data_IF_899643489200
#
_entry.id   IF_899643489200
#
_cell.length_a   1.000
_cell.length_b   1.000
_cell.length_c   1.000
_cell.angle_alpha   90.00
_cell.angle_beta   90.00
_cell.angle_gamma   90.00
#
_symmetry.space_group_name_H-M   'P 1'
#
loop_
_entity.id
_entity.type
_entity.pdbx_description
1 polymer ?
#
# COMPACT_ATOMS: atom_id res chain seq x y z
N UNK A 1 8.51 -6.66 -34.30
CA UNK A 1 7.42 -8.12 -34.08
C UNK A 1 7.60 -7.07 -32.60
N UNK A 2 6.45 -6.70 -32.36
CA UNK A 2 6.35 -6.04 -30.83
C UNK A 2 5.51 -6.81 -29.67
N UNK A 3 6.42 -7.18 -28.68
CA UNK A 3 5.92 -8.06 -27.64
C UNK A 3 4.92 -7.87 -26.72
N UNK A 4 3.81 -6.86 -26.91
CA UNK A 4 2.71 -6.67 -25.97
C UNK A 4 2.83 -8.02 -24.80
N UNK A 5 3.56 -7.51 -24.29
CA UNK A 5 3.09 -8.48 -22.96
C UNK A 5 1.59 -8.34 -22.15
N UNK A 6 0.68 -9.04 -22.91
CA UNK A 6 -0.66 -8.80 -22.21
C UNK A 6 -0.42 -9.56 -21.10
N UNK A 7 -0.68 -8.38 -19.56
CA UNK A 7 -0.36 -9.31 -18.38
C UNK A 7 -1.88 -9.65 -18.25
N UNK A 8 -1.81 -10.91 -17.68
CA UNK A 8 -3.56 -12.00 -18.03
C UNK A 8 -3.94 -11.25 -16.39
N UNK A 9 -5.35 -10.82 -16.87
CA UNK A 9 -6.33 -10.60 -15.99
C UNK A 9 -6.23 -11.57 -14.87
N UNK A 10 -5.37 -11.48 -13.90
CA UNK A 10 -5.57 -12.50 -12.81
C UNK A 10 -6.07 -11.47 -11.33
N UNK A 11 -6.98 -11.63 -11.28
CA UNK A 11 -7.66 -11.38 -9.76
C UNK A 11 -6.90 -11.60 -9.03
N UNK A 12 -6.53 -10.89 -8.02
CA UNK A 12 -5.85 -10.60 -7.02
C UNK A 12 -6.10 -11.17 -5.52
N UNK A 13 -5.70 -11.28 -4.62
CA UNK A 13 -6.23 -11.51 -2.54
C UNK A 13 -5.36 -10.69 -2.28
N UNK A 14 -6.13 -10.07 -0.75
CA UNK A 14 -6.16 -9.95 0.14
C UNK A 14 -7.27 -10.04 0.94
N UNK A 15 -6.98 -10.51 2.24
CA UNK A 15 -7.85 -10.85 3.32
C UNK A 15 -8.83 -11.92 2.38
N UNK A 16 -8.32 -12.84 1.85
CA UNK A 16 -8.91 -14.27 1.52
C UNK A 16 -10.27 -13.82 0.60
N UNK A 17 -10.09 -12.18 -0.21
CA UNK A 17 -10.85 -11.88 -1.13
C UNK A 17 -10.35 -11.27 -2.16
N UNK A 18 -11.16 -11.54 -3.25
CA UNK A 18 -10.36 -11.34 -4.77
C UNK A 18 -10.26 -10.01 -5.01
N UNK A 19 -9.41 -9.01 -5.43
CA UNK A 19 -9.64 -8.28 -6.09
C UNK A 19 -9.36 -8.07 -7.49
N UNK A 20 -9.91 -6.77 -8.11
CA UNK A 20 -8.78 -6.27 -10.05
C UNK A 20 -8.07 -5.81 -9.66
N UNK A 21 -6.61 -5.96 -9.39
CA UNK A 21 -5.98 -5.07 -9.77
C UNK A 21 -5.56 -3.53 -10.29
N UNK A 22 -6.37 -3.67 -11.80
CA UNK A 22 -6.51 -2.72 -12.52
C UNK A 22 -7.54 -1.68 -11.81
N UNK A 23 -8.95 -1.95 -11.08
CA UNK A 23 -8.84 -0.93 -10.37
C UNK A 23 -8.91 -0.57 -9.07
N UNK A 24 -8.04 -1.36 -8.34
CA UNK A 24 -7.10 -0.56 -7.24
C UNK A 24 -5.88 0.41 -8.05
N UNK A 25 -5.59 0.21 -9.02
CA UNK A 25 -4.65 1.08 -9.49
C UNK A 25 -5.06 2.74 -9.89
N UNK A 26 -6.52 2.65 -9.84
CA UNK A 26 -6.51 3.92 -10.17
C UNK A 26 -6.94 4.86 -8.53
N UNK A 27 -6.72 4.02 -7.33
CA UNK A 27 -7.36 4.80 -5.90
C UNK A 27 -5.76 5.64 -6.05
N UNK A 28 -4.80 5.75 -5.72
CA UNK A 28 -4.05 6.98 -5.62
C UNK A 28 -4.57 8.40 -6.68
N UNK A 29 -4.81 8.12 -7.83
CA UNK A 29 -5.13 9.42 -8.27
C UNK A 29 -6.72 9.76 -8.12
N UNK A 30 -7.45 9.02 -7.76
CA UNK A 30 -8.59 9.41 -7.12
C UNK A 30 -8.41 10.32 -5.99
N UNK A 31 -7.71 9.50 -4.92
CA UNK A 31 -7.27 10.35 -3.80
C UNK A 31 -6.67 11.59 -4.19
N UNK A 32 -5.33 11.60 -4.90
CA UNK A 32 -5.19 12.66 -5.22
C UNK A 32 -5.83 14.10 -5.57
N UNK A 33 -6.74 13.81 -6.48
CA UNK A 33 -7.79 14.19 -6.93
C UNK A 33 -9.13 15.12 -6.50
N UNK A 34 -9.20 14.26 -5.49
CA UNK A 34 -10.22 14.76 -3.90
C UNK A 34 -9.22 15.71 -3.00
N UNK A 35 -8.26 15.27 -3.34
CA UNK A 35 -7.45 16.37 -1.75
C UNK A 35 -7.72 15.08 -0.64
N UNK A 36 -7.85 14.10 -0.80
CA UNK A 36 -7.57 12.56 0.19
C UNK A 36 -6.39 12.61 0.93
N UNK A 37 -6.11 12.34 2.13
CA UNK A 37 -4.94 12.66 2.71
C UNK A 37 -4.70 11.14 3.74
N UNK A 38 -4.26 10.50 3.72
CA UNK A 38 -3.31 9.79 4.83
C UNK A 38 -2.90 9.83 5.82
N UNK A 39 -3.44 9.75 7.62
CA UNK A 39 -2.73 10.15 8.24
C UNK A 39 -2.36 9.40 9.04
N UNK A 40 -1.16 9.51 9.84
CA UNK A 40 -0.53 8.19 10.93
C UNK A 40 -1.34 8.16 11.88
N UNK A 41 -1.99 6.59 12.05
CA UNK A 41 -2.59 6.14 12.84
C UNK A 41 -4.54 6.33 13.20
N UNK A 42 -4.84 6.14 11.84
CA UNK A 42 -6.01 6.31 11.39
C UNK A 42 -6.72 5.25 12.11
N UNK A 43 -8.18 5.24 12.18
CA UNK A 43 -8.59 4.75 13.00
C UNK A 43 -9.40 3.85 11.67
N UNK A 44 -10.00 2.31 12.18
CA UNK A 44 -11.29 1.87 10.73
C UNK A 44 -12.27 2.52 10.45
N UNK A 45 -12.77 3.54 11.13
CA UNK A 45 -13.51 4.44 10.72
C UNK A 45 -12.86 5.74 9.62
N UNK A 46 -11.87 6.05 10.25
CA UNK A 46 -11.51 6.87 9.47
C UNK A 46 -10.78 6.04 7.80
N UNK A 47 -10.67 5.02 7.96
CA UNK A 47 -10.35 4.05 6.45
C UNK A 47 -11.35 3.85 5.54
N UNK A 48 -12.56 3.85 6.33
CA UNK A 48 -13.80 3.47 5.69
C UNK A 48 -14.21 4.76 5.27
N UNK A 49 -14.01 5.89 5.73
CA UNK A 49 -14.46 6.88 5.16
C UNK A 49 -14.12 7.25 3.80
N UNK A 50 -12.50 7.47 3.69
CA UNK A 50 -11.73 7.07 2.77
C UNK A 50 -12.04 5.81 1.28
N UNK A 51 -12.60 5.24 1.80
CA UNK A 51 -13.05 3.91 0.61
C UNK A 51 -14.53 4.69 0.61
N UNK A 52 -15.01 4.68 1.18
CA UNK A 52 -16.08 5.57 0.82
C UNK A 52 -16.64 6.19 -0.35
N UNK A 53 -15.64 7.16 0.23
CA UNK A 53 -15.18 8.58 -1.02
C UNK A 53 -14.88 7.99 -1.92
N UNK A 54 -14.17 7.33 -2.26
CA UNK A 54 -13.36 6.30 -3.45
C UNK A 54 -14.48 5.92 -4.04
N UNK A 55 -15.28 4.87 -3.84
CA UNK A 55 -16.41 4.33 -4.27
C UNK A 55 -17.34 4.93 -4.68
N UNK A 56 -17.80 6.53 -3.85
CA UNK A 56 -18.71 7.72 -4.40
C UNK A 56 -17.87 8.21 -5.97
N UNK A 57 -16.75 8.42 -5.86
CA UNK A 57 -16.52 8.99 -6.94
C UNK A 57 -16.12 8.05 -8.16
N UNK A 58 -15.48 6.71 -7.93
CA UNK A 58 -15.85 5.99 -9.12
C UNK A 58 -16.54 4.86 -8.58
N UNK A 59 -17.70 4.58 -8.46
CA UNK A 59 -18.88 3.89 -8.42
C UNK A 59 -18.37 1.87 -9.24
N UNK A 60 -17.11 2.16 -10.46
CA UNK A 60 -16.82 1.00 -10.62
C UNK A 60 -16.02 0.21 -9.69
N UNK A 61 -15.47 0.91 -9.15
CA UNK A 61 -14.41 0.27 -7.75
C UNK A 61 -15.48 -0.27 -6.87
N UNK A 62 -15.17 -1.35 -6.42
CA UNK A 62 -15.86 -2.49 -5.33
C UNK A 62 -15.16 -2.55 -4.36
N UNK A 63 -15.76 -2.78 -3.04
CA UNK A 63 -15.46 -2.12 -1.26
C UNK A 63 -14.16 -3.07 -1.27
N UNK A 64 -14.30 -4.55 -1.93
CA UNK A 64 -12.82 -5.52 -1.96
C UNK A 64 -11.55 -4.19 -2.11
N UNK A 65 -11.93 -3.71 -3.32
CA UNK A 65 -10.85 -3.03 -3.87
C UNK A 65 -10.12 -1.52 -3.66
N UNK A 66 -11.42 -1.03 -2.79
CA UNK A 66 -11.48 0.63 -2.03
C UNK A 66 -10.65 0.18 -0.88
N UNK A 67 -10.75 -0.96 -0.33
CA UNK A 67 -10.16 -1.73 1.13
C UNK A 67 -8.19 -2.11 0.65
N UNK A 68 -8.53 -2.82 -0.50
CA UNK A 68 -7.19 -3.56 -0.89
C UNK A 68 -6.43 -2.23 -1.28
N UNK A 69 -6.58 -1.11 -1.78
CA UNK A 69 -6.34 0.26 -2.29
C UNK A 69 -5.46 1.09 -1.19
N UNK A 70 -6.34 1.37 -0.73
CA UNK A 70 -6.23 1.87 0.81
C UNK A 70 -5.54 1.10 1.70
N UNK A 71 -5.62 -0.22 2.06
CA UNK A 71 -4.51 -0.47 3.00
C UNK A 71 -3.25 -0.53 2.15
N UNK A 72 -3.32 -1.13 1.09
CA UNK A 72 -2.37 -0.98 0.32
C UNK A 72 -0.90 -0.08 0.34
N UNK A 73 -1.90 1.34 0.57
CA UNK A 73 -0.88 3.16 0.52
C UNK A 73 -0.39 3.16 2.12
N UNK A 74 -1.25 2.62 3.16
CA UNK A 74 -0.95 3.00 4.61
C UNK A 74 -0.05 1.14 5.23
N UNK A 75 -0.41 0.29 4.92
CA UNK A 75 0.53 -0.48 5.14
C UNK A 75 2.28 -1.35 3.71
N UNK A 76 3.11 -1.29 4.60
CA UNK A 76 3.72 -1.41 3.22
C UNK A 76 4.29 -3.28 2.83
N UNK A 77 3.91 -3.70 3.44
CA UNK A 77 3.62 -5.14 2.88
C UNK A 77 2.62 -5.20 2.45
N UNK A 78 1.32 -4.67 2.28
CA UNK A 78 0.37 -4.91 1.75
C UNK A 78 0.53 -3.95 0.72
N UNK A 79 1.19 -2.83 0.53
CA UNK A 79 2.00 -2.26 -0.55
C UNK A 79 2.21 -2.94 -1.46
N UNK A 80 3.53 -3.64 -1.22
CA UNK A 80 3.97 -4.46 -2.11
C UNK A 80 2.62 -5.50 -2.83
N UNK A 81 1.57 -6.18 -2.12
CA UNK A 81 1.22 -7.11 -2.44
C UNK A 81 0.01 -6.35 -3.58
N UNK A 82 -0.16 -5.47 -3.30
CA UNK A 82 -1.45 -4.77 -3.94
C UNK A 82 -0.54 -3.45 -5.23
N UNK A 83 0.15 -2.77 -5.10
CA UNK A 83 0.69 -1.92 -5.86
C UNK A 83 1.93 -2.15 -6.86
N UNK A 84 2.59 -3.73 -6.05
CA UNK A 84 3.97 -4.36 -6.47
C UNK A 84 5.05 -3.53 -5.85
N UNK A 85 6.36 -4.21 -6.37
CA UNK A 85 7.73 -3.84 -5.42
C UNK A 85 8.12 -2.52 -6.01
N UNK A 86 7.94 -1.32 -6.57
CA UNK A 86 7.88 -0.10 -7.10
C UNK A 86 7.24 0.88 -6.73
N UNK A 87 6.07 0.88 -6.33
CA UNK A 87 5.40 2.33 -5.75
C UNK A 87 5.81 3.19 -5.32
N UNK A 88 6.01 4.48 -6.29
CA UNK A 88 7.02 5.59 -5.94
C UNK A 88 6.73 6.42 -4.38
N UNK A 89 7.66 6.47 -4.13
CA UNK A 89 8.11 6.91 -2.85
C UNK A 89 7.44 8.47 -2.73
N UNK A 90 7.48 9.22 -4.16
CA UNK A 90 6.82 10.43 -4.31
C UNK A 90 5.57 10.98 -3.83
N UNK A 91 5.09 9.51 -4.58
CA UNK A 91 3.17 9.27 -4.74
C UNK A 91 2.70 9.40 -3.36
N UNK A 92 3.81 8.62 -2.52
CA UNK A 92 3.44 7.93 -1.39
C UNK A 92 3.04 9.67 -0.62
N UNK A 93 4.52 9.91 -0.47
CA UNK A 93 4.62 11.59 0.36
C UNK A 93 3.34 12.33 0.02
N UNK A 94 2.74 12.62 -1.42
CA UNK A 94 1.87 13.40 -1.95
C UNK A 94 0.03 12.69 -1.18
N UNK A 95 -0.07 11.80 -0.77
CA UNK A 95 -0.79 10.75 -0.37
C UNK A 95 -1.04 11.50 1.24
N UNK A 96 0.15 11.61 1.71
CA UNK A 96 -0.12 11.18 3.20
C UNK A 96 0.10 13.02 3.45
N UNK A 97 -1.06 12.99 4.67
CA UNK A 97 -0.55 14.34 5.75
C UNK A 97 0.53 14.67 6.25
N UNK A 98 1.00 15.48 6.05
CA UNK A 98 2.25 15.91 6.97
C UNK A 98 1.43 16.68 8.30
N UNK A 99 2.18 15.90 8.85
CA UNK A 99 1.71 16.49 10.65
C UNK A 99 3.01 17.33 10.84
N UNK A 100 2.38 18.99 11.00
CA UNK A 100 2.73 20.40 11.18
C UNK A 100 2.58 20.35 13.10
N UNK A 101 3.27 20.00 13.72
CA UNK A 101 3.60 20.06 15.55
C UNK A 101 4.39 21.73 15.49
N UNK A 102 4.54 22.12 17.05
CA UNK A 102 4.57 22.62 17.75
C UNK A 102 6.00 22.13 18.67
N UNK A 103 6.82 22.73 18.81
CA UNK A 103 8.01 22.07 19.65
C UNK A 103 8.04 23.00 20.67
N UNK A 104 8.47 22.41 22.02
CA UNK A 104 8.53 23.31 23.33
C UNK A 104 9.06 24.63 23.05
N UNK A 105 9.91 24.56 22.04
CA UNK A 105 10.48 25.91 21.93
C UNK A 105 9.56 27.29 20.69
N UNK A 106 8.76 26.88 20.67
CA UNK A 106 8.07 27.00 19.68
C UNK A 106 7.95 27.18 18.19
N UNK A 107 9.13 26.22 17.93
CA UNK A 107 9.48 26.13 16.47
C UNK A 107 8.51 24.98 15.97
N UNK A 108 7.84 25.17 14.57
CA UNK A 108 7.87 24.43 13.73
C UNK A 108 8.35 23.31 13.13
N UNK A 109 7.75 22.58 13.74
CA UNK A 109 8.29 20.78 13.12
C UNK A 109 7.47 19.88 11.91
N UNK A 110 7.96 19.69 11.04
CA UNK A 110 7.41 19.28 9.91
C UNK A 110 7.64 18.06 9.85
N UNK A 111 6.87 16.73 9.73
CA UNK A 111 6.75 15.66 10.01
C UNK A 111 6.18 14.81 9.29
N UNK A 112 7.24 14.86 7.81
CA UNK A 112 7.18 14.00 6.14
C UNK A 112 7.31 13.14 6.65
N UNK A 113 5.52 11.79 5.92
CA UNK A 113 6.04 10.42 5.85
C UNK A 113 7.32 9.85 5.11
N UNK A 114 8.44 9.36 5.56
CA UNK A 114 9.54 8.54 5.26
C UNK A 114 9.72 7.57 5.43
N UNK A 115 9.47 6.84 3.98
CA UNK A 115 9.55 5.05 4.36
C UNK A 115 11.42 4.95 4.56
N UNK A 116 11.71 4.34 5.68
CA UNK A 116 13.13 3.91 5.26
C UNK A 116 13.68 2.77 4.50
N UNK A 117 13.94 3.12 3.34
CA UNK A 117 14.47 2.49 2.99
C UNK A 117 16.07 1.35 2.75
N UNK A 118 16.31 1.67 3.81
CA UNK A 118 17.62 0.80 4.13
C UNK A 118 17.45 -0.05 5.31
N UNK A 119 16.84 -0.68 5.42
CA UNK A 119 16.20 -2.27 5.96
C UNK A 119 15.89 -3.25 5.69
N UNK A 120 16.32 -3.30 4.06
CA UNK A 120 15.70 -4.07 3.10
C UNK A 120 16.55 -4.89 2.05
N UNK A 121 17.62 -4.74 2.48
CA UNK A 121 19.31 -5.73 1.86
C UNK A 121 18.85 -7.03 2.36
N UNK A 122 17.55 -7.92 3.49
CA UNK A 122 17.54 -8.93 3.58
C UNK A 122 17.04 -9.42 2.71
N UNK A 123 18.31 -10.33 1.97
CA UNK A 123 18.05 -10.80 1.13
C UNK A 123 16.96 -12.28 1.42
N UNK A 124 15.90 -12.16 0.55
CA UNK A 124 14.89 -13.70 0.49
C UNK A 124 15.15 -14.88 0.78
N UNK A 125 16.74 -15.28 0.53
CA UNK A 125 16.65 -16.18 0.26
C UNK A 125 17.95 -16.44 1.32
N UNK A 126 17.63 -15.72 2.51
CA UNK A 126 19.12 -16.63 3.51
C UNK A 126 17.89 -17.48 4.72
N UNK A 127 16.89 -17.63 3.89
CA UNK A 127 16.08 -18.68 4.99
C UNK A 127 16.08 -20.00 3.98
N UNK A 128 16.74 -20.14 2.77
CA UNK A 128 16.46 -21.39 1.78
C UNK A 128 18.10 -22.45 2.49
N UNK A 129 18.96 -21.61 2.81
CA UNK A 129 19.64 -22.20 3.10
C UNK A 129 19.84 -22.92 4.93
N UNK A 130 18.70 -23.18 5.37
CA UNK A 130 18.73 -24.08 6.54
C UNK A 130 18.61 -25.45 6.35
N UNK A 131 19.50 -26.27 5.71
CA UNK A 131 19.45 -27.97 5.80
C UNK A 131 18.58 -28.49 6.59
N UNK A 132 17.31 -28.86 6.03
CA UNK A 132 16.44 -29.68 6.73
C UNK A 132 16.58 -31.30 6.42
N UNK A 133 17.33 -31.76 7.32
CA UNK A 133 17.42 -33.28 7.70
C UNK A 133 17.53 -33.74 8.82
N UNK A 134 16.49 -34.27 10.01
CA UNK A 134 16.65 -34.86 10.67
C UNK A 134 15.65 -36.02 10.50
N UNK A 135 15.89 -37.21 9.59
CA UNK A 135 14.70 -38.75 9.27
C UNK A 135 15.55 -39.28 10.67
N UNK A 136 14.44 -39.49 11.53
CA UNK A 136 14.63 -40.49 12.98
C UNK A 136 15.03 -41.84 12.34
N UNK A 137 15.80 -42.32 12.84
CA UNK A 137 16.13 -43.84 12.74
C UNK A 137 15.35 -44.48 13.58
N UNK A 138 15.15 -46.07 13.28
CA UNK A 138 13.80 -46.74 13.78
C UNK A 138 14.53 -47.60 14.90
#
# INVERSE_FOLDING_TARGET
>A
MEITNVIKKGQRQIKKQKYDPTAVAKIPDIMLARGLKLRKGMTTVDERNIEDEIMRVDPSIRPVEAMAGVLGLIDHKARRLVYRTRFPNSLLQDLYEADLRVNREGKLIYEKYVENADRYEENINARIDQPSMNLGQR
#
